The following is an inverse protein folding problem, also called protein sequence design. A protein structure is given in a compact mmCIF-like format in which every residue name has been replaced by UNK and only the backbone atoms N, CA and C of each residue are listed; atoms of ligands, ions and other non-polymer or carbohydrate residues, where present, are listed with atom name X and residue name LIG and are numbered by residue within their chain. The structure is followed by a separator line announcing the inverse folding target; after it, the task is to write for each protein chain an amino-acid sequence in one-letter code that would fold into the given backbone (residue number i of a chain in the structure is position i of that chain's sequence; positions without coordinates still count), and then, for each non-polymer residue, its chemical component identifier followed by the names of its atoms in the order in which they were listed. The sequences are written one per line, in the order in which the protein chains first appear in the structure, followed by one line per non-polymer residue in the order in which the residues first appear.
data_IF_841327913230
#
_entry.id   IF_841327913230
#
_cell.length_a   1.000
_cell.length_b   1.000
_cell.length_c   1.000
_cell.angle_alpha   90.00
_cell.angle_beta   90.00
_cell.angle_gamma   90.00
#
_symmetry.space_group_name_H-M   'P 1'
#
loop_
_entity.id
_entity.type
_entity.pdbx_description
1 polymer ?
#
# COMPACT_ATOMS: atom_id res chain seq x y z
N UNK A 1 39.79 -14.97 9.32
CA UNK A 1 38.48 -15.54 8.45
C UNK A 1 37.79 -14.19 8.20
N UNK A 2 38.23 -13.78 6.72
CA UNK A 2 37.76 -12.92 6.44
C UNK A 2 36.30 -12.78 6.13
N UNK A 3 35.37 -11.91 6.68
CA UNK A 3 34.18 -12.02 6.79
C UNK A 3 33.47 -11.35 5.15
N UNK A 4 33.46 -12.21 4.21
CA UNK A 4 33.35 -11.66 2.61
C UNK A 4 32.03 -10.74 2.57
N UNK A 5 31.93 -9.71 2.68
CA UNK A 5 30.72 -8.79 3.35
C UNK A 5 30.10 -9.54 2.12
N UNK A 6 28.45 -9.51 2.44
CA UNK A 6 27.64 -10.20 1.22
C UNK A 6 27.31 -9.22 0.24
N UNK A 7 27.39 -9.17 -1.06
CA UNK A 7 27.04 -8.29 -2.04
C UNK A 7 26.25 -8.61 -3.27
N UNK A 8 26.06 -7.31 -3.30
CA UNK A 8 24.64 -7.23 -4.68
C UNK A 8 25.42 -6.18 -5.73
N UNK A 9 25.35 -6.48 -6.67
CA UNK A 9 25.11 -5.54 -7.91
C UNK A 9 24.37 -4.78 -8.17
N UNK A 10 24.26 -3.40 -9.28
CA UNK A 10 23.06 -2.77 -9.41
C UNK A 10 21.81 -2.61 -8.20
N UNK A 11 22.10 -2.28 -7.06
CA UNK A 11 21.20 -2.28 -5.71
C UNK A 11 19.83 -1.51 -6.23
N UNK A 12 18.47 -1.69 -6.01
CA UNK A 12 17.13 -0.53 -5.75
C UNK A 12 16.39 -1.17 -5.14
N UNK A 13 15.41 0.00 -4.91
CA UNK A 13 14.24 -0.68 -4.22
C UNK A 13 13.26 0.24 -5.14
N UNK A 14 11.93 -0.41 -4.87
CA UNK A 14 10.55 0.11 -5.55
C UNK A 14 9.51 0.49 -4.41
N UNK A 15 9.34 1.26 -4.50
CA UNK A 15 8.02 1.34 -3.75
C UNK A 15 6.78 1.37 -4.25
N UNK A 16 5.63 0.49 -4.35
CA UNK A 16 4.06 0.34 -4.69
C UNK A 16 3.25 1.09 -3.78
N UNK A 17 2.94 1.82 -4.03
CA UNK A 17 1.54 2.63 -3.21
C UNK A 17 0.62 2.97 -3.26
N UNK A 18 -0.55 2.40 -2.94
CA UNK A 18 -1.77 2.38 -3.39
C UNK A 18 -2.87 3.25 -2.58
N UNK A 19 -3.15 4.40 -2.65
CA UNK A 19 -4.41 4.85 -2.47
C UNK A 19 -5.72 5.15 -3.22
N UNK A 20 -7.00 4.98 -2.02
CA UNK A 20 -8.29 5.20 -2.87
C UNK A 20 -8.66 6.43 -3.10
N UNK A 21 -8.79 6.58 -4.43
CA UNK A 21 -9.01 8.00 -4.97
C UNK A 21 -10.51 8.05 -4.91
N UNK A 22 -11.56 6.84 -5.48
CA UNK A 22 -12.82 6.92 -5.71
C UNK A 22 -13.15 5.73 -4.42
N UNK A 23 -14.91 6.59 -3.97
CA UNK A 23 -15.39 4.99 -3.48
C UNK A 23 -16.98 4.90 -3.65
N UNK A 24 -17.77 3.98 -3.53
CA UNK A 24 -19.01 3.84 -4.17
C UNK A 24 -20.06 4.73 -3.68
N UNK A 25 -19.65 5.17 -1.98
CA UNK A 25 -20.36 6.37 -1.49
C UNK A 25 -20.99 8.08 -2.35
N UNK A 26 -19.50 8.02 -2.67
CA UNK A 26 -19.96 9.32 -3.71
C UNK A 26 -20.46 9.09 -4.96
N UNK A 27 -21.07 10.20 -5.98
CA UNK A 27 -21.24 10.42 -7.09
C UNK A 27 -19.87 9.49 -7.85
N UNK A 28 -20.69 8.95 -8.72
CA UNK A 28 -19.41 8.20 -10.16
C UNK A 28 -18.38 9.52 -10.71
N UNK A 29 -17.41 9.42 -10.74
CA UNK A 29 -16.14 10.58 -10.93
C UNK A 29 -15.72 11.18 -10.12
N UNK A 30 -16.31 11.58 -9.14
CA UNK A 30 -16.07 12.01 -7.34
C UNK A 30 -14.80 11.59 -7.08
N UNK A 31 -14.24 12.47 -6.76
CA UNK A 31 -12.79 11.87 -5.97
C UNK A 31 -12.81 12.43 -4.43
N UNK A 32 -12.45 11.42 -3.49
CA UNK A 32 -12.43 11.39 -1.74
C UNK A 32 -11.31 12.95 -1.82
N UNK A 33 -11.80 13.39 -0.37
CA UNK A 33 -11.51 14.54 -0.26
C UNK A 33 -9.72 14.82 0.18
N UNK A 34 -9.38 13.56 0.64
CA UNK A 34 -7.74 13.01 0.93
C UNK A 34 -6.92 12.57 -0.44
N UNK A 35 -7.73 12.26 -1.67
CA UNK A 35 -7.09 11.53 -2.92
C UNK A 35 -6.10 12.06 -3.37
N UNK A 36 -5.56 13.30 -3.03
CA UNK A 36 -3.99 13.96 -3.95
C UNK A 36 -3.03 13.43 -2.29
N UNK A 37 -3.79 12.91 -1.29
CA UNK A 37 -2.98 12.60 -0.04
C UNK A 37 -1.62 12.22 -1.02
N UNK A 38 -1.69 10.90 -1.33
CA UNK A 38 -0.51 10.37 -1.55
C UNK A 38 0.64 10.62 -2.56
N UNK A 39 0.05 11.77 -3.41
CA UNK A 39 0.82 12.67 -4.12
C UNK A 39 1.84 13.66 -3.38
N UNK A 40 0.78 14.65 -2.58
CA UNK A 40 1.55 15.43 -1.76
C UNK A 40 2.71 14.50 -0.59
N UNK A 41 2.46 13.52 -0.08
CA UNK A 41 4.04 12.65 0.65
C UNK A 41 4.57 12.18 -0.46
N UNK A 42 4.39 11.93 -1.55
CA UNK A 42 5.82 11.36 -2.19
C UNK A 42 6.39 12.68 -2.49
N UNK A 43 5.52 13.88 -2.51
CA UNK A 43 6.45 15.72 -2.91
C UNK A 43 7.64 15.65 -2.31
N UNK A 44 6.85 15.15 -0.53
CA UNK A 44 7.72 15.20 1.00
C UNK A 44 8.71 14.67 0.94
N UNK A 45 9.25 13.36 -0.10
CA UNK A 45 10.83 12.94 -0.22
C UNK A 45 11.12 13.55 -0.76
N UNK A 46 11.05 15.16 -1.30
CA UNK A 46 12.29 15.86 -1.74
C UNK A 46 12.92 15.76 -0.57
N UNK A 47 12.76 15.94 0.22
CA UNK A 47 13.71 16.45 1.37
C UNK A 47 15.31 15.66 1.93
N UNK A 48 14.24 14.15 2.55
CA UNK A 48 15.14 12.76 3.21
C UNK A 48 15.96 12.39 1.44
N UNK A 49 15.53 12.65 0.29
CA UNK A 49 15.94 12.06 -0.97
C UNK A 49 17.42 13.28 -1.81
N UNK A 50 16.80 14.57 -0.90
CA UNK A 50 17.61 15.99 -1.62
C UNK A 50 17.48 16.44 -3.16
N UNK A 51 16.33 15.90 -3.44
CA UNK A 51 15.87 15.89 -4.72
C UNK A 51 14.48 17.04 -4.80
N UNK A 52 15.31 18.68 -4.72
CA UNK A 52 13.96 19.52 -4.66
C UNK A 52 13.48 19.78 -5.93
N UNK A 53 13.27 19.01 -6.94
CA UNK A 53 12.58 19.47 -8.17
C UNK A 53 11.23 18.03 -7.44
N UNK A 54 11.57 17.46 -7.16
CA UNK A 54 10.14 16.07 -6.39
C UNK A 54 9.39 17.02 -5.93
N UNK A 55 9.33 17.66 -5.06
CA UNK A 55 8.20 18.74 -4.60
C UNK A 55 7.21 19.16 -5.31
N UNK A 56 7.60 19.25 -7.16
CA UNK A 56 6.96 20.04 -7.82
C UNK A 56 5.80 19.26 -8.68
N UNK A 57 6.13 17.65 -7.97
CA UNK A 57 5.28 16.73 -9.01
C UNK A 57 3.73 16.76 -8.56
N UNK A 58 3.19 16.62 -7.89
CA UNK A 58 1.29 17.13 -7.88
C UNK A 58 1.48 18.15 -9.12
N UNK A 59 2.26 19.49 -9.04
CA UNK A 59 1.75 20.31 -10.55
C UNK A 59 1.88 19.64 -11.53
N UNK A 60 2.42 18.55 -11.68
CA UNK A 60 2.89 17.80 -13.12
C UNK A 60 1.90 16.58 -12.98
N UNK A 61 0.99 16.69 -12.89
CA UNK A 61 0.05 15.57 -12.76
C UNK A 61 -1.49 15.49 -13.46
N UNK A 62 -1.76 15.63 -14.64
CA UNK A 62 -2.46 15.26 -15.10
C UNK A 62 -3.89 14.84 -14.20
N UNK A 63 -5.25 15.97 -14.38
CA UNK A 63 -6.72 15.30 -14.01
C UNK A 63 -6.99 14.38 -14.49
N UNK A 64 -7.16 12.98 -13.93
CA UNK A 64 -7.99 11.75 -14.92
C UNK A 64 -9.14 12.18 -15.78
N UNK A 65 -9.24 11.70 -16.81
CA UNK A 65 -10.53 12.31 -17.28
C UNK A 65 -11.85 11.78 -17.09
N UNK A 66 -12.76 12.82 -16.90
CA UNK A 66 -14.40 12.32 -16.50
C UNK A 66 -14.53 11.28 -17.66
N UNK A 67 -14.54 9.93 -16.70
CA UNK A 67 -15.44 8.53 -16.97
C UNK A 67 -16.10 8.03 -18.43
N UNK A 68 -15.22 8.76 -19.63
CA UNK A 68 -15.99 8.92 -20.80
C UNK A 68 -15.07 7.40 -21.20
N UNK A 69 -13.90 7.02 -20.95
CA UNK A 69 -12.75 5.66 -21.13
C UNK A 69 -12.64 4.51 -20.23
N UNK A 70 -14.56 3.51 -20.78
CA UNK A 70 -14.44 2.54 -19.81
C UNK A 70 -13.04 1.54 -20.23
N UNK A 71 -12.06 1.93 -21.81
CA UNK A 71 -11.28 1.03 -22.19
C UNK A 71 -10.06 0.57 -21.72
N UNK A 72 -9.33 1.38 -20.91
CA UNK A 72 -8.30 1.22 -20.36
C UNK A 72 -7.86 0.65 -18.68
N UNK A 73 -7.08 -0.38 -18.56
CA UNK A 73 -7.28 -0.72 -17.32
C UNK A 73 -6.28 0.18 -16.41
N UNK A 74 -5.62 1.05 -16.69
CA UNK A 74 -4.86 2.02 -16.07
C UNK A 74 -4.81 3.26 -16.88
N UNK A 75 -4.44 4.04 -16.15
CA UNK A 75 -4.68 5.78 -16.49
C UNK A 75 -3.13 6.19 -16.25
N UNK A 76 -2.61 7.11 -17.34
CA UNK A 76 -1.24 7.34 -16.87
C UNK A 76 -1.08 8.91 -16.69
N UNK A 77 -0.88 9.18 -14.98
CA UNK A 77 -0.99 10.71 -14.96
C UNK A 77 -0.16 11.81 -15.73
N UNK A 78 0.85 10.98 -15.74
CA UNK A 78 1.92 12.16 -16.80
C UNK A 78 1.61 12.55 -18.18
N UNK A 79 1.68 13.78 -18.47
CA UNK A 79 1.48 14.29 -20.04
C UNK A 79 2.61 13.74 -21.42
N UNK A 80 3.31 13.39 -20.55
CA UNK A 80 3.85 12.51 -21.77
C UNK A 80 4.03 11.01 -21.87
N UNK A 81 3.24 10.46 -21.03
CA UNK A 81 2.83 8.78 -20.68
C UNK A 81 4.40 7.75 -20.16
N UNK A 82 4.89 8.55 -19.75
CA UNK A 82 5.92 8.25 -19.36
C UNK A 82 6.58 8.39 -17.77
N UNK A 83 7.67 7.87 -17.06
CA UNK A 83 8.13 8.39 -16.07
C UNK A 83 9.14 9.53 -15.74
N UNK A 84 8.88 10.29 -14.76
CA UNK A 84 9.73 11.36 -14.07
C UNK A 84 11.23 10.56 -13.38
N UNK A 85 12.16 11.32 -14.23
CA UNK A 85 13.45 10.26 -13.51
C UNK A 85 14.56 11.43 -12.76
N UNK A 86 14.82 11.43 -11.77
CA UNK A 86 15.51 12.48 -10.91
C UNK A 86 16.81 11.72 -10.38
N UNK A 87 17.80 12.83 -10.57
CA UNK A 87 19.07 12.53 -10.15
C UNK A 87 19.85 13.36 -8.86
N UNK A 88 19.76 12.33 -7.17
CA UNK A 88 20.08 13.19 -6.17
C UNK A 88 21.88 13.01 -6.50
N UNK A 89 21.94 13.95 -5.39
CA UNK A 89 23.33 13.79 -4.77
C UNK A 89 24.07 13.19 -4.30
N UNK A 90 23.53 12.17 -3.50
CA UNK A 90 23.90 11.12 -2.67
C UNK A 90 24.30 10.00 -3.61
N UNK A 91 25.77 9.54 -3.47
CA UNK A 91 26.46 8.70 -4.09
C UNK A 91 27.39 7.17 -3.78
N UNK A 92 27.38 6.76 -4.10
CA UNK A 92 27.79 5.10 -3.87
C UNK A 92 29.07 4.72 -4.81
N UNK A 93 30.19 4.54 -4.34
CA UNK A 93 31.32 4.23 -5.82
C UNK A 93 31.22 4.62 -6.89
N UNK A 94 30.66 5.93 -6.77
CA UNK A 94 30.67 7.59 -8.01
C UNK A 94 29.42 7.13 -8.69
N UNK A 95 28.55 6.27 -8.27
CA UNK A 95 27.27 6.34 -9.02
C UNK A 95 26.20 7.15 -8.31
N UNK A 96 25.58 8.09 -8.77
CA UNK A 96 24.94 8.76 -8.08
C UNK A 96 23.59 7.86 -8.04
N UNK A 97 22.54 8.45 -7.13
CA UNK A 97 20.84 8.10 -6.96
C UNK A 97 20.33 8.03 -8.13
N UNK A 98 19.60 7.23 -8.85
CA UNK A 98 18.31 7.88 -9.49
C UNK A 98 17.16 7.44 -9.30
N UNK A 99 15.85 8.44 -8.86
CA UNK A 99 14.96 8.01 -8.51
C UNK A 99 13.68 7.80 -10.11
N UNK A 100 13.07 7.10 -10.15
CA UNK A 100 12.05 7.12 -11.36
C UNK A 100 10.93 7.32 -10.38
N UNK A 101 9.47 8.10 -10.66
CA UNK A 101 8.60 7.69 -10.55
C UNK A 101 7.08 7.95 -11.76
N UNK A 102 6.25 6.55 -11.38
CA UNK A 102 5.47 6.41 -12.11
C UNK A 102 4.01 6.48 -11.72
N UNK A 103 3.55 7.47 -11.48
CA UNK A 103 2.19 8.15 -11.22
C UNK A 103 0.96 7.21 -12.09
N UNK A 104 0.01 6.51 -11.88
CA UNK A 104 -1.18 5.96 -12.52
C UNK A 104 -2.35 5.38 -11.75
N UNK A 105 -3.36 5.81 -12.14
CA UNK A 105 -4.86 5.47 -11.81
C UNK A 105 -5.49 4.30 -12.25
N UNK A 106 -5.70 3.28 -11.34
CA UNK A 106 -5.69 1.30 -11.21
C UNK A 106 -7.15 1.75 -10.83
N UNK A 107 -8.17 1.94 -12.12
CA UNK A 107 -9.56 1.50 -11.25
C UNK A 107 -10.06 3.23 -10.80
N UNK A 108 -10.51 2.93 -9.18
CA UNK A 108 -10.78 3.49 -8.68
C UNK A 108 -9.71 4.24 -7.18
N UNK A 109 -8.36 3.37 -7.87
CA UNK A 109 -7.25 3.60 -6.71
C UNK A 109 -6.47 4.65 -7.88
N UNK A 110 -5.57 5.25 -6.77
CA UNK A 110 -3.94 6.08 -7.37
C UNK A 110 -2.91 4.81 -6.80
N UNK A 111 -1.63 5.13 -7.61
CA UNK A 111 -0.99 3.70 -7.38
C UNK A 111 0.40 4.29 -8.09
N UNK A 112 1.08 4.53 -7.38
CA UNK A 112 2.79 5.11 -7.42
C UNK A 112 3.54 3.58 -7.43
N UNK A 113 4.43 3.81 -8.47
CA UNK A 113 5.50 3.17 -8.63
C UNK A 113 6.76 4.31 -8.42
N UNK A 114 7.29 4.55 -7.04
CA UNK A 114 8.94 4.98 -7.05
C UNK A 114 9.60 4.08 -7.00
N UNK A 115 10.81 3.88 -7.89
CA UNK A 115 12.06 3.02 -8.07
C UNK A 115 13.13 4.20 -7.49
N UNK A 116 14.22 3.67 -6.85
CA UNK A 116 15.36 4.17 -6.44
C UNK A 116 16.85 3.68 -6.60
N UNK A 117 17.47 3.49 -7.49
CA UNK A 117 18.49 2.99 -8.12
C UNK A 117 19.71 3.37 -8.00
N UNK A 118 20.51 2.53 -7.78
CA UNK A 118 22.38 3.19 -8.33
C UNK A 118 22.83 1.86 -9.50
N UNK A 119 22.80 2.59 -10.81
CA UNK A 119 23.46 1.24 -11.61
C UNK A 119 25.22 1.17 -11.86
N UNK A 120 25.48 -0.03 -11.95
CA UNK A 120 26.78 -0.54 -12.72
C UNK A 120 27.72 -0.12 -11.31
N UNK A 121 27.05 -0.74 -9.95
CA UNK A 121 28.22 -0.37 -8.92
C UNK A 121 27.85 -1.75 -8.33
N UNK A 122 28.68 -2.27 -7.42
CA UNK A 122 28.58 -3.53 -6.90
C UNK A 122 29.13 -3.33 -5.22
N UNK A 123 28.34 -3.30 -4.36
CA UNK A 123 28.04 -2.53 -2.86
C UNK A 123 27.93 -3.97 -1.71
N UNK A 124 28.06 -4.00 -0.69
CA UNK A 124 27.65 -4.91 0.33
C UNK A 124 26.14 -4.36 0.97
N UNK A 125 25.18 -5.26 1.54
CA UNK A 125 24.28 -5.60 1.64
C UNK A 125 23.76 -4.47 2.50
N UNK A 126 24.99 -4.21 3.18
CA UNK A 126 24.37 -2.85 4.18
C UNK A 126 24.65 -1.41 3.83
N UNK A 127 24.41 -1.20 2.84
CA UNK A 127 24.81 0.32 1.32
C UNK A 127 22.54 0.27 0.99
N UNK A 128 21.71 -0.86 1.67
CA UNK A 128 20.78 -0.76 1.06
C UNK A 128 20.01 0.12 2.31
N UNK A 129 20.47 0.32 3.54
CA UNK A 129 20.16 2.03 4.32
C UNK A 129 20.38 2.87 3.73
N UNK A 130 21.04 2.85 2.37
CA UNK A 130 21.15 4.59 1.94
C UNK A 130 19.78 4.84 1.12
N UNK A 131 19.02 3.75 0.59
CA UNK A 131 17.64 3.43 -0.29
C UNK A 131 16.51 3.84 0.46
N UNK A 132 16.99 4.93 2.00
CA UNK A 132 15.33 4.26 2.75
C UNK A 132 16.08 5.64 4.10
N UNK A 133 17.16 6.77 3.68
CA UNK A 133 17.11 7.47 4.46
C UNK A 133 15.92 7.15 5.56
N UNK A 134 16.56 8.07 6.77
CA UNK A 134 15.54 8.24 7.79
C UNK A 134 14.02 7.10 7.84
N UNK A 135 14.06 5.97 7.15
CA UNK A 135 12.98 5.58 6.91
C UNK A 135 11.67 5.92 5.68
N UNK A 136 12.30 7.03 5.18
CA UNK A 136 10.94 8.08 4.17
C UNK A 136 10.23 7.06 3.16
N UNK A 137 10.62 6.01 2.93
CA UNK A 137 9.78 4.92 2.10
C UNK A 137 8.65 3.88 3.17
N UNK A 138 8.56 4.30 4.20
CA UNK A 138 7.90 3.49 5.23
C UNK A 138 6.29 3.83 5.14
N UNK A 139 5.59 3.00 4.95
CA UNK A 139 4.08 3.42 5.19
C UNK A 139 3.62 4.46 6.21
N UNK A 140 4.60 4.54 7.41
CA UNK A 140 4.22 5.76 8.45
C UNK A 140 4.17 7.42 7.70
N UNK A 141 5.10 7.20 6.89
CA UNK A 141 5.34 8.60 5.89
C UNK A 141 4.97 8.35 4.88
N UNK A 142 4.44 7.76 4.09
CA UNK A 142 4.01 7.46 2.52
C UNK A 142 2.47 7.46 2.73
N UNK A 143 1.90 7.20 3.91
CA UNK A 143 0.16 6.83 4.33
C UNK A 143 -0.81 6.97 3.12
N UNK A 144 0.04 5.75 2.12
CA UNK A 144 -0.83 4.98 1.62
C UNK A 144 -2.22 4.61 2.16
N UNK A 145 -3.54 4.57 1.65
CA UNK A 145 -4.94 4.29 2.12
C UNK A 145 -4.98 2.98 1.99
N UNK A 146 -4.34 2.28 1.42
CA UNK A 146 -4.65 0.81 0.89
C UNK A 146 -3.18 0.13 1.08
N UNK A 147 -2.53 0.78 1.57
CA UNK A 147 -1.21 0.22 1.84
C UNK A 147 -0.02 -0.12 1.28
N UNK A 148 1.22 -0.21 1.08
CA UNK A 148 2.19 -0.56 0.04
C UNK A 148 2.47 -1.81 0.34
N UNK A 149 3.36 -2.29 -1.17
CA UNK A 149 4.73 -3.26 -1.21
C UNK A 149 6.10 -2.28 -1.50
N UNK A 150 7.02 -3.19 -0.56
CA UNK A 150 8.50 -2.54 -0.95
C UNK A 150 9.37 -3.73 -1.64
N UNK A 151 9.78 -3.45 -2.52
CA UNK A 151 10.45 -4.49 -3.82
C UNK A 151 11.93 -4.30 -3.92
N UNK A 152 13.17 -4.82 -2.74
CA UNK A 152 14.59 -4.53 -2.91
C UNK A 152 14.55 -5.56 -3.88
N UNK A 153 15.65 -5.26 -4.72
CA UNK A 153 16.27 -5.47 -5.80
C UNK A 153 17.65 -5.68 -6.28
N UNK A 154 18.39 -6.70 -6.72
CA UNK A 154 19.62 -6.42 -7.15
C UNK A 154 20.35 -7.73 -7.22
N UNK A 155 21.53 -8.30 -8.12
CA UNK A 155 21.77 -8.98 -8.60
C UNK A 155 23.22 -9.08 -7.66
N UNK A 156 22.86 -10.78 -7.05
CA UNK A 156 23.71 -11.47 -5.78
C UNK A 156 25.02 -11.66 -6.46
N UNK A 157 26.38 -11.40 -5.97
CA UNK A 157 27.44 -11.49 -6.35
C UNK A 157 28.05 -12.45 -5.01
N UNK A 158 27.61 -14.01 -5.29
CA UNK A 158 28.08 -14.72 -4.57
C UNK A 158 27.08 -16.36 -4.97
N UNK A 159 27.34 -17.27 -4.10
CA UNK A 159 26.41 -18.34 -4.75
C UNK A 159 25.06 -18.52 -3.87
N UNK A 160 24.49 -19.23 -4.44
CA UNK A 160 23.15 -19.46 -4.38
C UNK A 160 22.68 -19.48 -2.58
N UNK A 161 23.73 -20.25 -2.24
CA UNK A 161 23.59 -20.92 -1.04
C UNK A 161 23.08 -19.84 0.00
N UNK A 162 23.79 -18.86 0.03
CA UNK A 162 23.87 -17.67 0.22
C UNK A 162 22.69 -16.43 0.50
N UNK A 163 21.81 -16.73 -0.49
CA UNK A 163 20.95 -15.97 -1.17
C UNK A 163 19.78 -15.59 0.14
N UNK A 164 19.36 -16.66 0.64
CA UNK A 164 18.34 -15.92 2.00
C UNK A 164 19.41 -14.95 3.05
N UNK A 165 20.99 -15.23 3.33
CA UNK A 165 21.60 -14.53 4.36
C UNK A 165 21.54 -13.09 3.45
N UNK A 166 21.71 -13.11 2.04
CA UNK A 166 22.00 -11.63 1.39
C UNK A 166 20.71 -11.13 1.57
N UNK A 167 19.59 -12.10 1.20
CA UNK A 167 17.72 -11.17 1.65
C UNK A 167 17.91 -10.59 2.98
N UNK A 168 18.04 -11.27 4.22
CA UNK A 168 18.43 -10.82 5.44
C UNK A 168 19.00 -9.64 5.41
N UNK A 169 20.48 -9.81 5.57
CA UNK A 169 21.24 -8.84 5.74
C UNK A 169 20.58 -7.23 4.69
N UNK A 170 19.98 -7.32 3.21
CA UNK A 170 19.32 -6.39 2.99
C UNK A 170 18.08 -5.86 3.41
N UNK A 171 17.14 -6.77 4.19
CA UNK A 171 16.15 -6.28 4.61
C UNK A 171 16.67 -5.64 6.34
N UNK A 172 17.80 -5.91 6.95
CA UNK A 172 18.41 -5.25 8.47
C UNK A 172 19.04 -4.28 7.96
N UNK A 173 19.68 -3.37 6.72
CA UNK A 173 20.11 -2.52 6.25
C UNK A 173 19.26 -1.75 6.33
N UNK A 174 18.07 -1.85 5.10
CA UNK A 174 16.65 -1.13 4.78
C UNK A 174 16.47 -0.18 5.80
N UNK A 175 16.14 -1.84 7.07
CA UNK A 175 15.30 -0.75 8.49
C UNK A 175 16.18 -0.90 9.51
N UNK A 176 17.33 -0.69 9.06
CA UNK A 176 18.63 0.06 10.44
C UNK A 176 17.75 1.55 11.36
N UNK A 177 17.88 1.34 12.04
CA UNK A 177 17.24 1.97 13.36
C UNK A 177 15.76 2.10 13.15
N UNK A 178 14.70 1.55 12.86
CA UNK A 178 13.57 1.46 12.79
C UNK A 178 13.45 -0.06 13.78
N UNK A 179 12.26 -0.11 14.78
CA UNK A 179 11.94 -1.13 14.91
C UNK A 179 10.83 -1.89 14.48
N UNK A 180 10.32 -1.21 13.13
CA UNK A 180 9.25 -1.66 12.67
C UNK A 180 9.64 -2.99 11.09
N UNK A 181 11.02 -3.65 11.43
CA UNK A 181 11.88 -4.17 10.92
C UNK A 181 10.54 -5.77 10.35
N UNK A 182 10.33 -6.81 9.39
CA UNK A 182 9.40 -6.96 9.09
C UNK A 182 10.24 -8.72 9.56
N UNK A 183 9.48 -9.75 8.89
CA UNK A 183 10.01 -10.77 9.68
C UNK A 183 10.04 -11.39 8.57
N UNK A 184 10.91 -12.90 7.91
CA UNK A 184 10.46 -13.79 6.64
C UNK A 184 8.94 -14.55 7.30
N UNK A 185 8.21 -14.32 6.17
CA UNK A 185 7.05 -14.88 5.75
C UNK A 185 7.09 -16.42 5.05
N UNK A 186 7.65 -15.54 3.84
CA UNK A 186 7.84 -17.04 2.43
C UNK A 186 9.11 -17.04 1.90
N UNK A 187 9.33 -17.81 1.12
CA UNK A 187 10.42 -17.35 0.16
C UNK A 187 10.14 -18.63 -0.93
N UNK A 188 10.25 -18.52 -2.34
CA UNK A 188 9.56 -19.11 -3.49
C UNK A 188 11.05 -18.54 -4.67
N UNK A 189 10.63 -18.18 -6.02
CA UNK A 189 11.22 -17.81 -6.95
C UNK A 189 10.37 -17.20 -8.30
N UNK A 190 10.39 -16.40 -8.72
CA UNK A 190 10.18 -15.27 -9.43
C UNK A 190 10.68 -15.63 -10.60
N UNK A 191 10.33 -16.00 -12.09
CA UNK A 191 11.22 -15.46 -13.26
C UNK A 191 12.45 -16.38 -13.55
N UNK A 192 12.64 -17.24 -12.54
CA UNK A 192 13.92 -17.93 -12.39
C UNK A 192 14.75 -17.78 -10.92
N UNK A 193 14.41 -16.56 -10.66
CA UNK A 193 15.11 -15.51 -9.70
C UNK A 193 14.20 -16.17 -8.44
N UNK A 194 15.53 -16.60 -7.18
CA UNK A 194 14.69 -16.36 -5.94
C UNK A 194 13.97 -15.00 -5.47
N UNK A 195 12.65 -14.94 -4.87
CA UNK A 195 12.60 -14.34 -4.34
C UNK A 195 12.32 -14.27 -2.48
N UNK A 196 12.34 -13.53 -2.05
CA UNK A 196 11.91 -13.96 -0.32
C UNK A 196 10.93 -13.15 0.39
N UNK A 197 9.67 -13.43 0.96
CA UNK A 197 8.65 -12.40 1.73
C UNK A 197 8.71 -12.09 2.76
N UNK A 198 8.70 -10.90 3.71
CA UNK A 198 8.80 -10.66 4.80
C UNK A 198 7.70 -9.68 5.33
N UNK A 199 6.96 -9.73 6.24
CA UNK A 199 6.05 -8.88 6.51
C UNK A 199 5.93 -8.95 8.12
N UNK A 200 5.12 -8.07 8.98
CA UNK A 200 5.06 -7.85 9.93
C UNK A 200 3.57 -7.95 10.39
N UNK A 201 3.50 -9.08 10.00
CA UNK A 201 1.72 -9.57 10.24
C UNK A 201 0.64 -8.77 10.76
N UNK A 202 0.63 -7.39 10.59
CA UNK A 202 -0.11 -6.27 10.94
C UNK A 202 -1.47 -6.54 10.01
N UNK A 203 -2.53 -6.40 10.28
CA UNK A 203 -3.75 -6.35 9.43
C UNK A 203 -4.09 -4.95 8.93
N UNK A 204 -3.95 -4.06 9.47
CA UNK A 204 -4.42 -2.61 8.78
C UNK A 204 -3.67 -2.51 7.95
N UNK A 205 -3.93 -2.16 6.71
CA UNK A 205 -3.30 -2.03 5.59
C UNK A 205 -2.17 -0.79 5.58
N UNK A 206 -2.44 0.42 6.62
CA UNK A 206 -1.97 1.76 7.08
C UNK A 206 -0.64 0.95 7.76
N UNK A 207 -0.29 -0.28 8.44
CA UNK A 207 0.48 -0.39 9.50
C UNK A 207 1.01 -1.25 8.83
N UNK A 208 0.64 -1.97 8.18
CA UNK A 208 1.49 -2.91 7.44
C UNK A 208 2.71 -2.73 7.00
N UNK A 209 3.59 -3.55 7.18
CA UNK A 209 5.38 -3.50 6.21
C UNK A 209 5.04 -4.71 5.56
N UNK A 210 5.03 -4.64 3.94
CA UNK A 210 5.14 -5.74 3.24
C UNK A 210 6.34 -5.18 2.54
N UNK A 211 7.24 -6.30 2.41
CA UNK A 211 8.51 -6.34 1.72
C UNK A 211 8.70 -7.32 0.80
N UNK A 212 9.19 -7.70 -0.34
CA UNK A 212 9.86 -8.35 -1.42
C UNK A 212 11.86 -8.34 -1.26
N UNK A 213 12.29 -8.99 -1.58
CA UNK A 213 13.80 -9.10 -1.24
C UNK A 213 13.49 -10.29 -3.05
N UNK A 214 13.74 -9.65 -4.12
CA UNK A 214 13.80 -10.52 -5.75
C UNK A 214 15.65 -10.17 -5.83
N UNK A 215 16.12 -11.81 -6.07
CA UNK A 215 17.75 -11.66 -5.89
C UNK A 215 18.24 -12.08 -7.69
N UNK A 216 18.59 -11.08 -8.27
CA UNK A 216 18.46 -11.32 -9.84
C UNK A 216 19.77 -12.88 -9.93
N UNK A 217 18.83 -13.63 -10.24
CA UNK A 217 20.36 -14.85 -10.77
C UNK A 217 20.15 -15.20 -11.96
N UNK A 218 18.99 -14.99 -12.77
CA UNK A 218 18.58 -15.78 -14.07
C UNK A 218 18.72 -14.36 -15.68
N UNK A 219 19.28 -14.60 -16.44
CA UNK A 219 19.08 -13.69 -17.54
C UNK A 219 17.62 -12.97 -18.15
N UNK A 220 16.71 -14.24 -17.86
CA UNK A 220 15.64 -13.77 -18.61
C UNK A 220 14.60 -13.03 -17.64
N UNK A 221 15.17 -13.07 -16.00
CA UNK A 221 14.13 -12.27 -15.35
C UNK A 221 14.12 -10.69 -15.87
N UNK A 222 14.91 -9.97 -16.20
CA UNK A 222 15.19 -8.85 -16.56
C UNK A 222 13.95 -8.79 -17.92
N UNK A 223 14.10 -9.70 -18.78
CA UNK A 223 13.22 -9.47 -19.97
C UNK A 223 11.75 -9.74 -19.41
N UNK A 224 11.17 -10.81 -18.81
CA UNK A 224 10.36 -10.86 -18.12
C UNK A 224 9.45 -10.29 -17.06
N UNK A 225 10.46 -9.45 -16.74
CA UNK A 225 9.70 -8.23 -15.94
C UNK A 225 9.47 -6.83 -16.86
N UNK A 226 10.21 -6.60 -17.84
CA UNK A 226 9.55 -5.56 -18.71
C UNK A 226 8.41 -5.92 -19.19
N UNK A 227 8.38 -7.31 -20.05
CA UNK A 227 7.01 -7.43 -20.38
C UNK A 227 5.48 -7.72 -19.46
N UNK A 228 5.95 -7.71 -17.91
CA UNK A 228 4.75 -7.87 -16.71
C UNK A 228 4.82 -6.89 -16.22
N UNK A 229 5.69 -5.89 -15.94
CA UNK A 229 5.90 -4.86 -15.04
C UNK A 229 4.40 -4.16 -14.48
N UNK A 230 3.25 -4.08 -15.30
CA UNK A 230 1.98 -3.35 -15.56
C UNK A 230 1.35 -4.78 -14.69
N UNK A 231 1.35 -5.82 -14.83
CA UNK A 231 0.39 -7.44 -14.93
C UNK A 231 1.23 -7.87 -13.21
N UNK A 232 2.55 -7.26 -12.59
CA UNK A 232 2.80 -7.43 -11.14
C UNK A 232 2.10 -6.00 -10.30
N UNK A 233 2.22 -4.90 -10.83
CA UNK A 233 1.30 -3.50 -10.29
C UNK A 233 0.38 -3.96 -10.11
N UNK A 234 -0.10 -4.21 -10.90
CA UNK A 234 -1.93 -4.69 -10.74
C UNK A 234 -2.00 -5.82 -9.73
N UNK A 235 -1.25 -6.95 -9.97
CA UNK A 235 -2.07 -7.93 -8.53
C UNK A 235 -1.07 -7.03 -7.25
N UNK A 236 -0.01 -6.46 -7.36
CA UNK A 236 0.29 -5.53 -6.31
C UNK A 236 -1.37 -5.36 -5.69
N UNK A 237 -1.71 -4.28 -6.59
CA UNK A 237 -2.95 -3.80 -6.30
C UNK A 237 -3.77 -4.31 -6.23
N UNK A 238 -4.17 -5.45 -6.10
CA UNK A 238 -5.26 -6.33 -6.16
C UNK A 238 -5.36 -6.71 -4.90
N UNK A 239 -4.05 -7.52 -4.27
CA UNK A 239 -3.59 -7.32 -3.13
C UNK A 239 -3.66 -6.63 -2.12
N UNK A 240 -3.27 -5.70 -2.29
CA UNK A 240 -3.61 -4.49 -1.44
C UNK A 240 -5.08 -3.83 -1.04
N UNK A 241 -6.19 -4.25 -2.50
CA UNK A 241 -7.37 -3.88 -2.10
C UNK A 241 -8.08 -5.36 -1.22
N UNK A 242 -7.80 -6.08 -1.21
CA UNK A 242 -8.23 -7.69 -0.73
C UNK A 242 -7.97 -7.61 0.65
N UNK A 243 -6.94 -6.48 1.27
CA UNK A 243 -6.42 -6.66 2.45
C UNK A 243 -7.38 -5.35 2.84
N UNK A 244 -7.09 -4.50 2.42
CA UNK A 244 -8.48 -3.50 2.67
C UNK A 244 -9.85 -3.52 3.07
N UNK A 245 -10.86 -4.22 1.59
CA UNK A 245 -11.81 -4.70 2.19
C UNK A 245 -12.00 -5.77 3.18
N UNK A 246 -10.99 -6.60 3.74
CA UNK A 246 -10.92 -7.37 5.19
C UNK A 246 -10.91 -6.81 6.17
N UNK A 247 -10.12 -5.56 6.21
CA UNK A 247 -9.71 -4.64 7.42
C UNK A 247 -11.39 -4.01 7.83
N UNK A 248 -11.59 -3.41 6.61
CA UNK A 248 -13.11 -2.60 6.30
C UNK A 248 -14.24 -3.44 7.10
N UNK A 249 -14.25 -4.73 6.30
CA UNK A 249 -15.47 -6.06 6.67
C UNK A 249 -15.20 -6.20 8.02
N UNK A 250 -13.75 -6.57 9.00
CA UNK A 250 -13.89 -6.49 10.23
C UNK A 250 -14.36 -5.60 11.10
N UNK A 251 -13.78 -4.10 10.08
CA UNK A 251 -14.40 -3.41 11.40
C UNK A 251 -16.16 -2.86 11.15
N UNK A 252 -16.81 -3.19 9.98
CA UNK A 252 -18.09 -3.15 9.91
C UNK A 252 -18.97 -4.18 10.99
N UNK A 253 -18.18 -5.27 11.14
CA UNK A 253 -18.70 -6.59 11.79
C UNK A 253 -18.54 -6.08 13.44
N UNK A 254 -17.37 -5.60 13.87
CA UNK A 254 -17.49 -5.11 15.00
C UNK A 254 -18.57 -4.03 15.47
N UNK A 255 -18.76 -2.72 14.34
CA UNK A 255 -19.58 -1.95 14.47
C UNK A 255 -21.32 -2.74 14.62
N UNK A 256 -21.24 -3.51 13.42
CA UNK A 256 -22.72 -3.96 13.55
C UNK A 256 -22.98 -5.38 14.83
N UNK A 257 -21.84 -5.80 15.65
CA UNK A 257 -21.73 -6.43 17.01
C UNK A 257 -22.42 -5.16 18.00
N UNK A 258 -21.85 -4.34 17.98
CA UNK A 258 -21.60 -3.47 18.95
C UNK A 258 -23.24 -2.76 18.50
N UNK A 259 -24.02 -2.42 17.75
CA UNK A 259 -24.90 -1.92 17.28
C UNK A 259 -26.01 -2.72 17.67
N UNK A 260 -26.15 -3.71 17.54
CA UNK A 260 -26.89 -5.44 17.72
C UNK A 260 -27.26 -5.35 19.54
N UNK A 261 -26.04 -5.52 19.78
CA UNK A 261 -26.41 -5.38 21.53
C UNK A 261 -27.28 -4.21 21.88
N UNK A 262 -27.34 -3.49 21.51
CA UNK A 262 -27.57 -1.91 22.01
C UNK A 262 -28.37 -1.84 21.40
N UNK A 263 -29.41 -2.69 20.27
CA UNK A 263 -30.70 -2.34 19.97
C UNK A 263 -31.82 -4.06 21.00
N UNK A 264 -31.03 -4.82 21.17
CA UNK A 264 -31.13 -5.73 22.32
C UNK A 264 -31.71 -5.09 23.30
N UNK A 265 -30.59 -4.44 24.30
CA UNK A 265 -30.57 -3.43 25.19
C UNK A 265 -32.48 -2.17 25.52
N UNK A 266 -32.53 -2.16 23.84
CA UNK A 266 -33.58 -0.88 23.74
C UNK A 266 -34.66 -1.57 23.66
N UNK A 267 -35.14 -3.11 22.91
CA UNK A 267 -36.08 -4.06 22.86
C UNK A 267 -36.29 -4.71 24.66
N UNK A 268 -35.18 -4.71 25.10
CA UNK A 268 -35.62 -5.40 26.41
C UNK A 268 -36.28 -3.35 27.55
N UNK A 269 -35.82 -2.92 27.38
CA UNK A 269 -36.05 -1.12 27.86
C UNK A 269 -37.62 -1.22 27.35
N UNK A 270 -38.17 -1.52 26.17
CA UNK A 270 -39.62 -1.23 25.87
C UNK A 270 -40.69 -2.33 26.51
N UNK A 271 -40.14 -3.74 26.97
CA UNK A 271 -40.76 -4.78 28.14
C UNK A 271 -40.56 -4.17 29.45
N UNK A 272 -40.01 -2.54 30.00
CA UNK A 272 -39.92 -2.27 31.26
C UNK A 272 -40.33 -1.01 31.21
N UNK A 273 -41.37 -0.83 30.69
CA UNK A 273 -41.78 0.72 30.40
C UNK A 273 -42.47 0.90 31.36
N UNK A 274 -42.68 2.05 32.16
CA UNK A 274 -43.27 2.67 33.15
C UNK A 274 -45.08 2.02 32.83
N UNK A 275 -45.57 1.86 33.82
CA UNK A 275 -47.24 2.15 33.64
C UNK A 275 -47.63 3.06 33.76
N UNK A 276 -46.98 4.13 34.18
CA UNK A 276 -47.89 5.62 34.03
C UNK A 276 -47.57 6.03 32.76
N UNK A 277 -48.83 6.61 32.63
CA UNK A 277 -49.13 7.12 30.91
C UNK A 277 -47.94 8.07 30.51
N UNK A 278 -48.32 9.28 31.20
CA UNK A 278 -47.25 10.01 30.67
C UNK A 278 -45.73 9.95 30.27
N UNK A 279 -45.36 9.63 31.88
CA UNK A 279 -44.14 9.17 31.58
C UNK A 279 -43.41 7.78 30.52
N UNK A 280 -44.57 6.70 29.99
CA UNK A 280 -44.36 5.89 29.17
C UNK A 280 -44.54 6.40 27.85
N UNK A 281 -45.26 7.55 28.01
CA UNK A 281 -45.90 8.37 26.30
C UNK A 281 -44.32 8.78 25.89
N UNK A 282 -43.61 9.74 26.97
CA UNK A 282 -42.23 10.40 26.70
C UNK A 282 -41.23 9.44 26.57
N UNK A 283 -41.40 8.43 27.13
CA UNK A 283 -39.60 7.52 26.77
C UNK A 283 -40.44 6.95 25.32
N UNK A 284 -41.44 6.12 25.28
CA UNK A 284 -41.86 5.91 23.77
C UNK A 284 -41.19 7.43 22.78
N UNK A 285 -41.46 7.94 23.27
CA UNK A 285 -41.07 9.33 21.74
C UNK A 285 -39.96 9.39 21.37
N UNK A 286 -39.21 9.32 22.77
CA UNK A 286 -37.23 9.11 22.48
C UNK A 286 -37.07 8.27 22.11
N UNK A 287 -37.99 6.85 22.46
CA UNK A 287 -37.09 5.09 21.85
C UNK A 287 -37.44 5.30 20.23
N UNK A 288 -38.75 5.82 20.05
CA UNK A 288 -38.80 5.67 18.67
C UNK A 288 -37.84 6.85 17.62
N UNK A 289 -37.85 7.57 18.23
CA UNK A 289 -36.52 8.77 17.60
C UNK A 289 -35.06 8.05 17.82
N UNK A 290 -34.77 7.37 18.78
CA UNK A 290 -33.39 6.84 18.50
C UNK A 290 -33.24 5.81 17.92
N UNK A 291 -34.12 4.51 18.17
CA UNK A 291 -34.04 3.14 17.89
C UNK A 291 -34.15 3.30 16.00
N UNK A 292 -34.49 3.79 14.91
CA UNK A 292 -34.28 4.24 13.93
C UNK A 292 -33.14 4.43 13.35
N UNK A 293 -32.38 5.60 13.70
CA UNK A 293 -31.00 5.69 13.49
C UNK A 293 -29.99 4.57 13.79
N UNK A 294 -30.33 3.86 14.57
CA UNK A 294 -29.31 2.79 14.87
C UNK A 294 -29.74 1.99 14.29
N UNK A 295 -30.78 1.36 13.80
CA UNK A 295 -30.95 0.45 12.92
C UNK A 295 -30.56 0.53 11.48
N UNK A 296 -30.66 1.74 10.87
CA UNK A 296 -30.32 2.20 9.64
C UNK A 296 -28.76 2.07 9.67
N UNK A 297 -28.35 2.56 10.53
CA UNK A 297 -26.79 2.32 10.77
C UNK A 297 -25.68 0.54 10.51
N UNK A 298 -26.96 -0.14 11.19
CA UNK A 298 -27.24 -1.60 11.48
C UNK A 298 -27.28 -1.99 10.23
N UNK A 299 -28.20 -1.55 9.41
CA UNK A 299 -28.37 -2.45 8.05
C UNK A 299 -27.17 -1.73 6.94
N UNK A 300 -27.22 -0.19 7.18
CA UNK A 300 -25.65 0.36 7.09
C UNK A 300 -24.03 -0.98 6.69
N UNK A 301 -23.93 -1.23 7.58
CA UNK A 301 -22.87 -2.08 8.22
C UNK A 301 -23.08 -3.43 7.84
N UNK A 302 -24.20 -3.83 7.74
CA UNK A 302 -24.30 -5.67 7.06
C UNK A 302 -24.20 -5.25 5.44
N UNK A 303 -24.99 -4.05 4.70
CA UNK A 303 -24.31 -3.99 3.36
C UNK A 303 -23.27 -3.78 3.06
N UNK A 304 -22.49 -2.83 3.64
CA UNK A 304 -21.32 -2.51 3.52
C UNK A 304 -20.43 -3.80 3.64
N UNK A 305 -20.57 -4.77 4.41
CA UNK A 305 -19.83 -6.20 4.55
C UNK A 305 -19.74 -7.03 3.28
N UNK A 306 -20.88 -6.92 2.51
CA UNK A 306 -21.62 -7.66 1.75
C UNK A 306 -20.62 -7.25 0.45
N UNK A 307 -20.72 -5.82 0.33
CA UNK A 307 -19.48 -5.25 -0.76
C UNK A 307 -18.17 -5.38 -0.69
N UNK A 308 -18.10 -5.87 0.85
CA UNK A 308 -16.50 -5.35 0.76
C UNK A 308 -16.19 -7.18 0.50
N UNK A 309 -17.07 -8.27 0.90
CA UNK A 309 -17.20 -9.71 0.73
C UNK A 309 -16.94 -9.68 -1.33
N UNK A 310 -18.02 -8.82 -1.48
CA UNK A 310 -17.53 -8.73 -3.17
C UNK A 310 -16.43 -8.21 -3.78
N UNK A 311 -16.33 -7.04 -3.28
CA UNK A 311 -14.36 -6.80 -3.47
C UNK A 311 -13.40 -7.66 -3.32
N UNK A 312 -13.26 -8.34 -2.11
CA UNK A 312 -12.66 -9.73 -1.82
C UNK A 312 -12.52 -11.01 -3.53
N UNK A 313 -13.78 -10.80 -3.52
CA UNK A 313 -13.71 -12.17 -4.74
C UNK A 313 -13.28 -11.55 -6.09
N UNK A 314 -13.86 -10.49 -6.23
CA UNK A 314 -13.30 -9.80 -7.79
C UNK A 314 -11.47 -9.34 -7.59
N UNK A 315 -11.32 -8.70 -7.15
CA UNK A 315 -9.96 -8.81 -6.46
C UNK A 315 -9.12 -10.16 -6.56
N UNK A 316 -9.80 -11.32 -6.09
CA UNK A 316 -9.12 -12.70 -6.14
C UNK A 316 -9.28 -12.65 -7.71
N UNK A 317 -10.13 -12.65 -8.15
CA UNK A 317 -10.44 -13.34 -9.63
C UNK A 317 -9.37 -12.40 -10.65
N UNK A 318 -8.84 -11.34 -10.46
CA UNK A 318 -8.12 -10.36 -11.68
C UNK A 318 -6.44 -10.76 -11.16
#
# INVERSE_FOLDING_TARGET
MTDSALRIKNPSVTLYAFHLCQDLSQEPGKFRQDADQLWQHCAQLSEPLAIPDLKSLPEKLQSPPSQTAIASRYIELLPDHGRLTYTAPLQIEGSALTVEVYPVKIHDTYALDLTLYYQNVTVPASQFSRLNPQGCLLASNIQPSLGQTLVLYGEPVGTPEEDRKLADACVDAFFQGTDQKPELSASGHLFGSPIFAYDNGKEKPTEQCHLLVWLNRHPETLNLVEKTSLSLFNLLCCRSKILFAYDQARWCYRQTRGLYGQLEEEVKGFKELPRDPETRLEQLKQKLTEMPLKTFDYAGYLRDMEDHKTAIATNASN
#
